data_IF_559427944827
#
_entry.id   IF_559427944827
#
_cell.length_a   1.000
_cell.length_b   1.000
_cell.length_c   1.000
_cell.angle_alpha   90.00
_cell.angle_beta   90.00
_cell.angle_gamma   90.00
#
_symmetry.space_group_name_H-M   'P 1'
#
loop_
_entity.id
_entity.type
_entity.pdbx_description
1 polymer ?
#
# COMPACT_ATOMS: atom_id res chain seq x y z
N UNK A 1 -12.40 -54.95 -11.05
CA UNK A 1 -13.52 -53.88 -10.08
C UNK A 1 -13.09 -53.09 -9.49
N UNK A 2 -12.41 -52.35 -9.83
CA UNK A 2 -11.82 -50.83 -9.26
C UNK A 2 -11.56 -49.41 -9.65
N UNK A 3 -12.63 -49.19 -10.73
CA UNK A 3 -12.03 -48.06 -11.37
C UNK A 3 -12.93 -46.92 -11.22
N UNK A 4 -13.47 -47.39 -9.80
CA UNK A 4 -14.90 -46.07 -9.40
C UNK A 4 -14.62 -45.10 -8.72
N UNK A 5 -13.38 -44.91 -8.07
CA UNK A 5 -13.05 -43.75 -6.48
C UNK A 5 -12.21 -42.96 -6.51
N UNK A 6 -12.05 -42.01 -8.02
CA UNK A 6 -11.09 -41.11 -7.71
C UNK A 6 -11.64 -39.92 -8.25
N UNK A 7 -13.27 -39.87 -8.54
CA UNK A 7 -13.92 -38.68 -8.79
C UNK A 7 -14.44 -38.08 -7.52
N UNK A 8 -14.14 -38.71 -6.17
CA UNK A 8 -14.19 -38.11 -4.59
C UNK A 8 -13.43 -36.98 -3.94
N UNK A 9 -11.81 -37.00 -4.68
CA UNK A 9 -10.92 -36.42 -3.56
C UNK A 9 -10.52 -35.16 -4.33
N UNK A 10 -11.56 -34.45 -5.84
CA UNK A 10 -11.16 -32.91 -6.12
C UNK A 10 -12.12 -32.19 -5.73
N UNK A 11 -12.53 -31.85 -4.77
CA UNK A 11 -13.66 -31.32 -4.09
C UNK A 11 -12.94 -29.99 -3.41
N UNK A 12 -11.97 -30.41 -2.68
CA UNK A 12 -11.61 -30.05 -1.18
C UNK A 12 -10.55 -28.95 -0.93
N UNK A 13 -10.16 -28.90 -2.79
CA UNK A 13 -9.34 -27.82 -2.58
C UNK A 13 -9.48 -26.24 -3.06
N UNK A 14 -11.02 -25.86 -3.30
CA UNK A 14 -10.82 -24.25 -3.99
C UNK A 14 -11.42 -23.90 -2.41
N UNK A 15 -11.99 -24.37 -1.01
CA UNK A 15 -12.20 -23.77 0.11
C UNK A 15 -11.00 -23.92 1.12
N UNK A 16 -9.70 -24.55 0.97
CA UNK A 16 -8.50 -24.06 1.18
C UNK A 16 -7.90 -22.73 0.68
N UNK A 17 -8.02 -22.45 -0.62
CA UNK A 17 -7.88 -21.30 -0.99
C UNK A 17 -8.50 -19.97 -0.62
N UNK A 18 -9.72 -20.15 -0.09
CA UNK A 18 -10.58 -19.16 0.43
C UNK A 18 -9.97 -18.91 1.76
N UNK A 19 -9.57 -19.89 2.43
CA UNK A 19 -9.25 -19.77 3.66
C UNK A 19 -7.85 -19.28 3.89
N UNK A 20 -7.32 -19.04 3.21
CA UNK A 20 -5.79 -18.45 3.23
C UNK A 20 -5.67 -16.90 3.63
N UNK A 21 -4.61 -16.87 4.73
CA UNK A 21 -4.54 -15.63 5.64
C UNK A 21 -4.21 -14.38 4.78
N UNK A 22 -4.05 -14.32 3.43
CA UNK A 22 -3.70 -13.75 2.51
C UNK A 22 -4.93 -13.44 2.31
N UNK A 23 -6.01 -13.70 1.25
CA UNK A 23 -7.91 -14.27 0.98
C UNK A 23 -8.20 -13.54 1.65
N UNK A 24 -8.55 -14.00 3.24
CA UNK A 24 -9.14 -13.75 4.62
C UNK A 24 -9.14 -11.88 4.56
N UNK A 25 -7.73 -12.29 4.82
CA UNK A 25 -7.46 -10.31 4.99
C UNK A 25 -8.01 -9.19 3.87
N UNK A 26 -8.10 -9.37 3.00
CA UNK A 26 -8.94 -9.19 1.32
C UNK A 26 -10.19 -9.47 1.43
N UNK A 27 -10.96 -10.28 1.96
CA UNK A 27 -12.22 -10.34 2.44
C UNK A 27 -12.68 -9.21 3.60
N UNK A 28 -11.72 -9.04 4.86
CA UNK A 28 -12.11 -8.19 5.69
C UNK A 28 -11.75 -7.00 5.39
N UNK A 29 -10.77 -6.62 4.18
CA UNK A 29 -10.94 -5.18 3.78
C UNK A 29 -11.39 -4.71 2.75
N UNK A 30 -12.32 -5.71 1.74
CA UNK A 30 -13.25 -5.63 0.87
C UNK A 30 -14.60 -5.02 1.92
N UNK A 31 -14.50 -5.97 3.05
CA UNK A 31 -16.08 -5.86 3.69
C UNK A 31 -16.37 -4.37 4.53
N UNK A 32 -15.43 -3.69 4.58
CA UNK A 32 -15.20 -2.88 5.32
C UNK A 32 -15.68 -1.54 4.37
N UNK A 33 -14.56 -1.43 3.05
CA UNK A 33 -14.68 -0.81 1.94
C UNK A 33 -16.44 -0.65 1.59
N UNK A 34 -17.38 -1.87 1.45
CA UNK A 34 -18.96 -2.04 1.24
C UNK A 34 -19.48 -1.41 2.24
N UNK A 35 -18.84 -1.92 3.73
CA UNK A 35 -20.12 -1.12 4.52
C UNK A 35 -19.77 0.44 4.43
N UNK A 36 -18.41 0.98 4.49
CA UNK A 36 -18.56 2.58 3.95
C UNK A 36 -19.39 3.00 2.69
N UNK A 37 -19.33 2.21 2.08
CA UNK A 37 -20.16 2.31 0.26
C UNK A 37 -21.50 2.37 0.72
N UNK A 38 -22.30 1.70 1.94
CA UNK A 38 -23.18 0.73 1.77
C UNK A 38 -24.13 2.48 3.26
N UNK A 39 -23.30 2.44 4.16
CA UNK A 39 -23.65 3.66 4.92
C UNK A 39 -23.46 5.01 4.17
N UNK A 40 -23.29 5.10 3.18
CA UNK A 40 -22.61 6.70 2.61
C UNK A 40 -24.00 6.94 1.99
N UNK A 41 -25.15 5.52 1.09
CA UNK A 41 -26.21 5.83 0.77
C UNK A 41 -27.01 6.62 1.36
N UNK A 42 -27.04 6.71 2.74
CA UNK A 42 -28.24 7.42 3.41
C UNK A 42 -27.46 9.39 3.46
N UNK A 43 -26.53 9.49 3.18
CA UNK A 43 -25.81 10.41 3.21
C UNK A 43 -26.51 11.36 1.94
N UNK A 44 -26.27 13.02 2.26
CA UNK A 44 -26.65 13.62 1.65
C UNK A 44 -25.85 14.27 0.56
N UNK A 45 -25.93 14.69 -0.76
CA UNK A 45 -24.94 14.99 -1.47
C UNK A 45 -24.10 16.53 -1.04
N UNK A 46 -23.12 16.62 -0.70
CA UNK A 46 -21.24 15.87 -1.45
C UNK A 46 -21.23 14.95 -0.49
N UNK A 47 -21.48 14.58 0.74
CA UNK A 47 -21.02 14.07 1.72
C UNK A 47 -20.81 12.39 1.15
N UNK A 48 -21.57 11.97 0.45
CA UNK A 48 -21.91 10.26 0.02
C UNK A 48 -20.61 10.73 -1.15
N UNK A 49 -19.90 11.48 -1.65
CA UNK A 49 -19.36 10.95 -3.05
C UNK A 49 -18.00 10.92 -2.42
N UNK A 50 -17.25 11.54 -1.14
CA UNK A 50 -15.61 10.81 -0.96
C UNK A 50 -15.80 9.19 -0.53
N UNK A 51 -17.24 8.58 0.13
CA UNK A 51 -17.33 6.86 0.02
C UNK A 51 -17.17 6.81 -1.45
N UNK A 52 -18.24 7.30 -2.13
CA UNK A 52 -17.89 6.54 -3.30
C UNK A 52 -16.69 6.34 -4.30
N UNK A 53 -15.86 7.36 -4.30
CA UNK A 53 -14.90 7.91 -4.97
C UNK A 53 -13.75 6.93 -4.55
N UNK A 54 -14.07 6.57 -3.21
CA UNK A 54 -12.65 6.14 -2.51
C UNK A 54 -12.89 4.91 -2.67
N UNK A 55 -14.28 4.05 -2.31
CA UNK A 55 -14.83 2.97 -1.62
C UNK A 55 -15.19 2.03 -3.04
N UNK A 56 -15.71 2.54 -3.88
CA UNK A 56 -15.70 1.58 -5.36
C UNK A 56 -14.40 0.94 -5.77
N UNK A 57 -13.42 2.24 -6.37
CA UNK A 57 -12.48 2.03 -6.56
C UNK A 57 -11.25 0.38 -5.59
N UNK A 58 -11.42 0.88 -4.58
CA UNK A 58 -11.27 0.20 -2.89
C UNK A 58 -11.85 -1.58 -3.23
N UNK A 59 -13.29 -1.48 -3.39
CA UNK A 59 -14.03 -2.85 -3.60
C UNK A 59 -12.94 -3.52 -5.31
N UNK A 60 -12.93 -2.69 -5.93
CA UNK A 60 -13.15 -3.09 -7.38
C UNK A 60 -11.58 -3.67 -7.23
N UNK A 61 -10.30 -3.32 -6.62
CA UNK A 61 -8.90 -3.57 -6.27
C UNK A 61 -9.30 -4.72 -5.42
N UNK A 62 -10.15 -5.15 -4.50
CA UNK A 62 -10.25 -6.50 -3.70
C UNK A 62 -10.63 -7.46 -4.27
N UNK A 63 -11.53 -6.78 -5.24
CA UNK A 63 -12.03 -8.05 -6.17
C UNK A 63 -11.23 -8.37 -7.12
N UNK A 64 -10.05 -7.92 -7.83
CA UNK A 64 -9.25 -8.07 -8.55
C UNK A 64 -8.68 -8.87 -7.40
N UNK A 65 -7.90 -8.85 -6.76
CA UNK A 65 -7.02 -9.59 -5.91
C UNK A 65 -7.62 -10.61 -5.36
N UNK A 66 -8.43 -10.72 -4.99
CA UNK A 66 -9.18 -12.40 -4.96
C UNK A 66 -9.44 -12.92 -6.21
N UNK A 67 -10.06 -12.55 -7.11
CA UNK A 67 -9.93 -13.16 -8.56
C UNK A 67 -8.08 -13.80 -8.77
N UNK A 68 -7.17 -12.69 -8.54
CA UNK A 68 -5.89 -13.40 -9.21
C UNK A 68 -5.04 -14.30 -7.62
N UNK A 69 -5.47 -14.17 -6.75
CA UNK A 69 -5.17 -15.10 -5.31
C UNK A 69 -6.07 -16.47 -5.59
N UNK A 70 -7.03 -16.30 -6.43
CA UNK A 70 -7.77 -17.63 -6.75
C UNK A 70 -7.24 -18.52 -8.13
N UNK A 71 -6.71 -17.80 -8.98
CA UNK A 71 -6.35 -18.10 -10.01
C UNK A 71 -4.78 -18.34 -10.26
N UNK A 72 -4.15 -17.94 -9.22
CA UNK A 72 -3.00 -18.43 -8.71
C UNK A 72 -2.78 -19.60 -7.96
N UNK A 73 -3.66 -19.34 -7.21
CA UNK A 73 -4.28 -21.54 -6.74
C UNK A 73 -4.42 -22.02 -7.01
N UNK A 74 -4.93 -21.91 -8.57
CA UNK A 74 -5.18 -23.09 -9.30
C UNK A 74 -4.44 -23.29 -10.25
N UNK A 75 -3.48 -22.55 -10.48
CA UNK A 75 -2.19 -22.58 -11.48
C UNK A 75 -1.26 -23.35 -10.75
N UNK A 76 -0.89 -23.00 -9.62
CA UNK A 76 0.03 -23.51 -9.05
C UNK A 76 -0.69 -25.48 -8.26
N UNK A 77 -1.98 -25.76 -8.98
CA UNK A 77 -2.52 -27.10 -8.65
C UNK A 77 -2.08 -28.03 -7.48
N UNK A 78 -2.44 -26.78 -6.48
CA UNK A 78 -2.11 -27.24 -4.65
C UNK A 78 -0.80 -27.67 -4.32
N UNK A 79 -0.31 -27.34 -5.19
CA UNK A 79 1.48 -27.31 -4.19
C UNK A 79 1.83 -26.23 -4.15
N UNK A 80 1.50 -26.00 -2.98
CA UNK A 80 1.77 -24.63 -2.16
C UNK A 80 2.91 -24.88 -1.33
N UNK A 81 4.07 -24.57 -2.13
CA UNK A 81 5.25 -24.03 -2.20
C UNK A 81 5.17 -23.20 -0.97
N UNK A 82 5.96 -23.36 -0.24
CA UNK A 82 6.27 -22.20 0.94
C UNK A 82 6.99 -21.08 0.94
N UNK A 83 7.79 -21.03 -0.44
CA UNK A 83 8.47 -19.72 -0.80
C UNK A 83 7.75 -18.61 -1.16
N UNK A 84 8.04 -17.70 -1.02
CA UNK A 84 7.16 -16.33 -0.94
C UNK A 84 6.78 -16.08 -2.54
N UNK A 85 5.80 -15.53 -3.27
CA UNK A 85 5.67 -15.35 -4.87
C UNK A 85 7.11 -14.39 -4.91
N UNK A 86 7.67 -13.51 -4.28
CA UNK A 86 8.64 -12.94 -4.64
C UNK A 86 9.67 -13.86 -4.83
N UNK A 87 10.17 -14.77 -4.11
CA UNK A 87 10.96 -16.13 -4.31
C UNK A 87 10.72 -16.63 -6.11
N UNK A 88 9.71 -17.10 -6.19
CA UNK A 88 9.33 -17.29 -7.66
C UNK A 88 9.38 -16.64 -8.77
N UNK A 89 8.95 -15.27 -8.17
CA UNK A 89 9.10 -14.44 -9.32
C UNK A 89 10.95 -14.03 -9.01
N UNK A 90 11.40 -14.03 -8.60
CA UNK A 90 12.74 -13.56 -8.83
C UNK A 90 13.56 -15.10 -9.28
N UNK A 91 13.00 -16.04 -8.87
CA UNK A 91 13.54 -17.36 -9.94
C UNK A 91 13.79 -16.99 -11.34
N UNK A 92 12.38 -16.67 -11.85
CA UNK A 92 11.64 -17.43 -12.99
C UNK A 92 12.38 -15.58 -13.85
N UNK A 93 12.59 -14.46 -13.31
CA UNK A 93 13.77 -13.24 -13.89
C UNK A 93 14.89 -13.85 -13.77
N UNK A 94 15.31 -14.38 -12.84
CA UNK A 94 16.65 -14.92 -13.41
C UNK A 94 16.82 -15.99 -14.15
N UNK A 95 15.91 -16.64 -14.52
CA UNK A 95 15.95 -17.96 -15.71
C UNK A 95 15.63 -16.86 -16.92
N UNK A 96 14.97 -16.02 -16.98
CA UNK A 96 14.80 -15.12 -18.42
C UNK A 96 15.69 -14.23 -18.70
N UNK A 97 16.33 -13.41 -17.08
CA UNK A 97 17.54 -12.27 -17.82
C UNK A 97 18.77 -12.80 -17.84
N UNK A 98 19.38 -14.49 -17.63
CA UNK A 98 20.09 -14.74 -18.26
C UNK A 98 20.65 -15.23 -19.88
N UNK A 99 19.74 -14.39 -20.82
CA UNK A 99 19.94 -14.14 -21.90
C UNK A 99 19.61 -12.81 -22.59
N UNK A 100 21.15 -12.55 -22.68
CA UNK A 100 20.91 -11.37 -23.13
C UNK A 100 20.45 -10.17 -23.59
N UNK A 101 20.52 -8.99 -22.40
CA UNK A 101 20.50 -7.69 -22.94
C UNK A 101 21.49 -7.11 -22.21
N UNK A 102 21.98 -6.07 -22.77
CA UNK A 102 22.88 -5.08 -22.67
C UNK A 102 22.89 -4.23 -21.56
N UNK A 103 23.34 -4.53 -20.70
CA UNK A 103 23.01 -3.92 -19.45
C UNK A 103 24.11 -3.06 -18.67
N UNK A 104 24.18 -1.66 -19.41
CA UNK A 104 25.07 -0.72 -18.29
C UNK A 104 24.41 0.52 -18.05
N UNK A 105 22.82 0.23 -18.44
CA UNK A 105 22.28 1.97 -17.68
C UNK A 105 20.85 0.96 -16.67
N UNK A 106 20.72 -0.44 -17.09
CA UNK A 106 19.28 -0.87 -15.78
C UNK A 106 20.02 -1.24 -14.78
N UNK A 107 21.64 -1.49 -14.78
CA UNK A 107 22.00 -1.96 -13.80
C UNK A 107 22.20 -1.33 -12.63
N UNK A 108 22.75 0.27 -12.29
CA UNK A 108 22.73 1.41 -11.91
C UNK A 108 21.44 1.31 -10.94
N UNK A 109 20.61 1.60 -11.50
CA UNK A 109 19.14 1.75 -11.13
C UNK A 109 18.17 0.28 -10.08
N UNK A 110 19.11 -1.03 -11.07
CA UNK A 110 19.03 -1.92 -10.11
C UNK A 110 19.47 -2.43 -8.88
N UNK A 111 20.83 -1.72 -8.99
CA UNK A 111 21.92 -1.99 -7.87
C UNK A 111 21.33 -1.51 -6.57
N UNK A 112 20.33 0.02 -6.65
CA UNK A 112 20.44 0.73 -5.50
C UNK A 112 18.88 0.02 -4.95
N UNK A 113 18.23 -1.34 -6.02
CA UNK A 113 16.94 -1.94 -5.63
C UNK A 113 17.76 -2.74 -5.17
N UNK A 114 18.97 -3.51 -5.53
CA UNK A 114 19.21 -4.92 -5.07
C UNK A 114 19.75 -4.55 -3.82
N UNK A 115 20.69 -4.03 -3.89
CA UNK A 115 21.96 -4.22 -2.95
C UNK A 115 20.92 -4.56 -1.40
N UNK A 116 20.08 -4.87 -0.58
CA UNK A 116 19.11 -4.85 0.53
C UNK A 116 19.00 -6.44 0.15
N UNK A 117 19.66 -7.04 -0.48
CA UNK A 117 19.36 -8.88 -0.75
C UNK A 117 20.11 -9.46 -0.08
N UNK A 118 20.38 -9.60 1.43
CA UNK A 118 20.78 -10.46 2.11
C UNK A 118 20.31 -10.51 4.34
N UNK A 119 19.21 -10.38 3.66
CA UNK A 119 18.30 -9.88 5.00
C UNK A 119 17.85 -11.29 5.33
N UNK A 120 18.12 -12.13 6.18
CA UNK A 120 17.98 -12.98 7.35
C UNK A 120 16.59 -12.82 7.81
N UNK A 121 15.53 -14.11 7.56
CA UNK A 121 14.17 -14.31 7.94
C UNK A 121 13.68 -13.38 9.55
N UNK A 122 14.58 -12.96 10.09
CA UNK A 122 14.53 -12.56 11.37
C UNK A 122 14.50 -10.80 11.34
N UNK A 123 14.49 -10.20 10.05
CA UNK A 123 14.02 -8.65 9.57
C UNK A 123 12.94 -8.49 9.13
N UNK A 124 12.75 -9.35 8.81
CA UNK A 124 10.50 -9.23 7.91
C UNK A 124 9.90 -8.95 8.86
N UNK A 125 9.94 -8.99 9.77
CA UNK A 125 8.84 -8.32 11.03
C UNK A 125 9.83 -7.31 11.50
N UNK A 126 11.12 -6.63 11.41
CA UNK A 126 11.17 -5.46 12.35
C UNK A 126 11.24 -4.75 10.77
N UNK A 127 11.27 -4.84 9.76
CA UNK A 127 10.91 -3.69 8.80
C UNK A 127 9.02 -3.53 8.58
N UNK A 128 8.82 -4.73 8.78
CA UNK A 128 7.25 -4.36 8.14
C UNK A 128 6.54 -3.34 9.98
N UNK A 129 7.21 -3.49 11.17
CA UNK A 129 7.31 -2.90 12.45
C UNK A 129 7.70 -1.32 11.86
N UNK A 130 8.85 -0.99 11.61
CA UNK A 130 9.04 -0.04 10.96
C UNK A 130 8.43 0.82 9.85
N UNK A 131 8.05 -0.05 8.87
CA UNK A 131 6.72 0.89 7.96
C UNK A 131 5.55 1.28 8.43
N UNK A 132 5.17 0.17 9.38
CA UNK A 132 3.71 0.29 10.66
C UNK A 132 4.26 1.85 11.38
N UNK A 133 5.62 1.75 12.20
CA UNK A 133 5.54 2.65 12.83
C UNK A 133 6.00 3.89 12.36
N UNK A 134 6.22 4.20 10.86
CA UNK A 134 6.15 5.52 9.66
C UNK A 134 4.70 5.93 9.23
N UNK A 135 3.78 4.99 9.25
CA UNK A 135 2.29 5.27 9.52
C UNK A 135 1.62 5.68 10.59
N UNK A 136 1.65 5.36 11.66
CA UNK A 136 1.43 5.32 12.70
C UNK A 136 1.89 7.51 13.30
N UNK A 137 3.08 7.18 12.88
CA UNK A 137 4.13 8.77 12.75
C UNK A 137 3.39 9.78 11.61
N UNK A 138 3.24 10.12 10.71
CA UNK A 138 2.45 10.44 9.53
C UNK A 138 0.52 10.38 9.95
N UNK A 139 0.16 9.75 10.46
CA UNK A 139 -1.01 9.53 10.87
C UNK A 139 -1.63 10.69 12.51
N UNK A 140 -0.37 10.68 12.88
CA UNK A 140 -0.08 11.45 14.43
C UNK A 140 -0.17 12.95 14.00
N UNK A 141 1.34 13.09 13.12
CA UNK A 141 1.53 14.45 12.39
C UNK A 141 0.28 15.02 12.26
N UNK A 142 0.17 14.66 10.72
CA UNK A 142 -1.03 14.98 10.37
C UNK A 142 -2.54 15.36 11.07
N UNK A 143 -2.94 14.89 12.05
CA UNK A 143 -3.71 14.93 13.28
C UNK A 143 -3.78 15.94 14.17
N UNK A 144 -2.20 16.19 14.43
CA UNK A 144 -1.80 17.10 15.36
C UNK A 144 -1.94 18.50 14.88
N UNK A 145 -0.80 18.65 13.53
CA UNK A 145 -0.81 19.55 13.02
C UNK A 145 -1.27 19.97 11.26
N UNK A 146 -2.25 18.85 10.92
CA UNK A 146 -2.84 19.17 9.98
C UNK A 146 -2.15 18.59 8.57
N UNK A 147 -2.74 18.00 7.70
CA UNK A 147 -2.03 17.57 6.37
C UNK A 147 -1.34 18.30 5.70
N UNK A 148 -1.60 19.92 5.60
CA UNK A 148 -0.45 20.26 4.95
C UNK A 148 0.62 21.27 6.13
N UNK A 149 1.02 20.86 7.18
CA UNK A 149 1.90 20.86 7.97
C UNK A 149 2.91 19.37 8.47
N UNK A 150 1.91 18.84 8.22
CA UNK A 150 2.17 17.13 8.75
C UNK A 150 2.81 16.61 7.57
N UNK A 151 2.47 16.66 6.44
CA UNK A 151 2.77 16.27 5.42
C UNK A 151 4.52 16.19 4.73
N UNK A 152 4.54 18.11 5.34
CA UNK A 152 6.20 18.47 4.85
C UNK A 152 6.83 18.08 5.76
N UNK A 153 6.71 18.06 7.32
CA UNK A 153 7.38 18.16 7.83
C UNK A 153 7.75 15.76 7.83
N UNK A 154 6.75 15.33 7.98
CA UNK A 154 7.29 14.04 7.20
C UNK A 154 7.81 13.58 6.33
N UNK A 155 7.38 14.20 5.14
CA UNK A 155 8.42 13.97 4.02
C UNK A 155 9.77 14.75 4.27
N UNK A 156 10.09 15.47 4.82
CA UNK A 156 11.48 16.26 5.20
C UNK A 156 12.29 14.95 6.22
N UNK A 157 11.26 14.48 7.00
CA UNK A 157 12.17 13.65 8.22
C UNK A 157 12.37 12.24 7.43
N UNK A 158 11.00 12.14 6.54
CA UNK A 158 11.96 10.99 6.13
C UNK A 158 12.49 10.98 4.94
N UNK A 159 12.84 12.08 4.28
CA UNK A 159 13.71 11.23 3.43
C UNK A 159 14.89 11.60 4.27
N UNK A 160 15.49 12.59 5.01
CA UNK A 160 16.68 12.61 5.94
C UNK A 160 16.89 11.37 6.58
N UNK A 161 15.97 10.41 7.29
CA UNK A 161 16.48 9.60 8.08
C UNK A 161 16.82 8.03 7.04
N UNK A 162 15.63 8.03 5.74
CA UNK A 162 16.00 6.89 4.89
C UNK A 162 16.97 6.91 3.85
N UNK A 163 16.57 7.99 3.35
CA UNK A 163 17.80 8.07 1.98
C UNK A 163 19.33 8.71 2.53
N UNK A 164 19.22 9.21 3.62
CA UNK A 164 20.55 9.65 3.91
C UNK A 164 21.01 11.04 3.07
N UNK A 165 20.36 12.31 2.65
CA UNK A 165 20.67 12.28 1.43
C UNK A 165 20.84 14.25 2.02
N UNK A 166 21.70 14.62 1.55
CA UNK A 166 22.21 16.04 1.80
C UNK A 166 21.11 16.68 1.90
N UNK A 167 21.54 17.90 3.22
CA UNK A 167 19.93 18.74 3.83
C UNK A 167 19.54 19.39 2.54
N UNK A 168 20.18 19.62 1.25
CA UNK A 168 19.86 20.58 0.50
C UNK A 168 18.73 20.20 -0.37
N UNK A 169 19.42 18.75 -0.64
CA UNK A 169 18.43 17.84 -1.65
C UNK A 169 17.23 17.67 -1.05
N UNK A 170 17.46 17.24 0.12
CA UNK A 170 16.06 16.69 0.94
C UNK A 170 14.96 17.68 1.35
N UNK A 171 15.26 19.27 1.52
CA UNK A 171 14.31 20.50 1.59
C UNK A 171 13.97 20.72 0.15
N UNK A 172 14.91 20.31 -1.01
CA UNK A 172 14.61 20.90 -2.70
C UNK A 172 13.16 20.01 -2.81
N UNK A 173 13.85 18.56 -2.72
CA UNK A 173 12.51 17.51 -3.00
C UNK A 173 11.07 17.79 -2.66
N UNK A 174 11.85 17.66 -0.92
CA UNK A 174 10.00 17.80 -0.17
C UNK A 174 9.39 19.62 -0.75
N UNK A 175 10.28 20.56 -0.93
CA UNK A 175 9.59 21.76 -1.12
C UNK A 175 8.70 21.01 -2.65
N UNK A 176 9.63 21.27 -3.40
CA UNK A 176 8.82 20.22 -4.81
C UNK A 176 7.53 19.57 -4.69
N UNK A 177 7.54 18.35 -4.14
CA UNK A 177 6.68 17.30 -3.84
C UNK A 177 5.33 18.24 -2.98
N UNK A 178 5.64 18.66 -2.05
CA UNK A 178 4.72 19.22 -0.96
C UNK A 178 3.86 20.36 -2.19
N UNK A 179 4.81 21.56 -2.72
CA UNK A 179 4.40 22.66 -3.79
C UNK A 179 3.38 21.78 -4.60
N UNK A 180 3.92 20.95 -5.72
CA UNK A 180 3.13 20.28 -6.53
C UNK A 180 1.66 19.44 -5.93
N UNK A 181 1.90 18.65 -4.64
CA UNK A 181 0.76 18.51 -4.08
C UNK A 181 -0.39 19.44 -3.78
N UNK A 182 0.28 21.11 -3.48
CA UNK A 182 -0.69 22.01 -3.44
C UNK A 182 -1.39 22.18 -4.14
N UNK A 183 -0.69 22.63 -5.67
CA UNK A 183 -1.77 23.03 -6.83
C UNK A 183 -2.82 21.71 -7.24
N UNK A 184 -1.79 20.16 -7.28
CA UNK A 184 -3.08 19.35 -7.55
C UNK A 184 -4.52 19.66 -6.17
N UNK A 185 -4.02 19.38 -5.31
CA UNK A 185 -5.28 19.76 -4.52
C UNK A 185 -6.04 20.74 -3.75
N UNK A 186 -5.53 22.21 -3.62
CA UNK A 186 -6.08 23.17 -3.55
C UNK A 186 -6.90 23.81 -4.67
N UNK A 187 -5.81 23.65 -5.74
CA UNK A 187 -6.35 24.49 -7.15
C UNK A 187 -6.78 23.97 -7.55
N UNK A 188 -6.58 22.66 -8.25
CA UNK A 188 -7.16 21.73 -8.62
C UNK A 188 -8.99 20.90 -8.63
N UNK A 189 -8.66 20.73 -7.33
CA UNK A 189 -9.70 19.61 -6.68
C UNK A 189 -10.31 20.33 -5.76
N UNK A 190 -10.15 21.66 -5.18
CA UNK A 190 -10.50 22.40 -4.51
C UNK A 190 -11.02 21.97 -3.03
N UNK A 191 -10.19 20.75 -2.41
CA UNK A 191 -10.43 19.91 -1.46
C UNK A 191 -10.21 20.69 -0.14
N UNK A 192 -11.28 21.23 0.85
CA UNK A 192 -10.78 21.41 1.85
C UNK A 192 -10.10 20.02 2.65
N UNK A 193 -9.05 20.62 3.18
CA UNK A 193 -8.01 19.26 4.18
C UNK A 193 -8.13 19.79 5.31
N UNK A 194 -7.84 18.89 6.25
CA UNK A 194 -7.79 19.04 7.72
C UNK A 194 -6.69 19.79 8.30
N UNK A 195 -6.95 20.63 8.64
CA UNK A 195 -6.07 21.78 9.17
C UNK A 195 -5.49 21.33 10.90
N UNK A 196 -5.94 20.27 11.47
CA UNK A 196 -4.99 19.61 12.57
C UNK A 196 -5.64 20.27 13.85
N UNK A 197 -5.42 18.95 14.96
CA UNK A 197 -6.32 20.12 16.27
C UNK A 197 -5.43 21.32 16.99
N UNK A 198 -3.84 20.93 16.31
CA UNK A 198 -2.80 22.05 16.96
C UNK A 198 -3.08 23.24 16.61
N UNK A 199 -3.25 23.41 15.65
CA UNK A 199 -3.20 24.88 14.21
C UNK A 199 -4.02 25.28 14.61
N UNK A 200 -5.59 24.64 14.91
CA UNK A 200 -6.43 25.00 14.91
C UNK A 200 -6.63 25.59 16.06
N UNK A 201 -6.29 25.07 17.10
CA UNK A 201 -6.21 25.46 18.76
C UNK A 201 -5.22 26.98 19.06
N UNK A 202 -4.00 27.08 18.04
CA UNK A 202 -2.95 28.21 18.03
C UNK A 202 -3.95 29.23 17.19
N UNK A 203 -4.32 29.19 15.88
CA UNK A 203 -4.90 29.77 15.30
C UNK A 203 -6.22 30.37 16.02
N UNK A 204 -7.29 30.22 16.99
CA UNK A 204 -7.81 30.37 17.58
C UNK A 204 -7.52 31.32 18.64
N UNK A 205 -6.38 30.90 19.58
CA UNK A 205 -6.22 31.63 21.03
C UNK A 205 -4.87 32.98 20.20
N UNK A 206 -4.65 32.52 19.40
CA UNK A 206 -4.02 34.25 18.53
C UNK A 206 -4.08 34.98 17.51
N UNK A 207 -5.74 34.57 17.15
CA UNK A 207 -5.80 36.02 15.77
C UNK A 207 -7.30 35.99 16.25
N UNK A 208 -8.13 35.90 17.63
CA UNK A 208 -9.54 36.33 17.62
C UNK A 208 -9.16 37.45 19.15
N UNK A 209 -8.21 37.86 19.12
CA UNK A 209 -8.39 38.66 20.26
C UNK A 209 -7.83 40.35 19.62
#
# INVERSE_FOLDING_TARGET
MSAHNQDAERETTTWQALTHGRTLFTWLMFSIFASMVYISIDYEWPANFLPYVMGIPGMALCLLQVVLDVREFHAVKGVVDPRTDFERYMDEISKHTSMELDLDIAKETVETIVVDEDMSARSRGQREIILFGYFFFLLAIVLLLGFWIGIGIFLFVFLRYQTKETLNLSLMITGGVWSSMYLVLVVVLEQILFEGFITKHIIETYFTD
#
